data_IF_405722910922
#
_entry.id   IF_405722910922
#
_cell.length_a   1.000
_cell.length_b   1.000
_cell.length_c   1.000
_cell.angle_alpha   90.00
_cell.angle_beta   90.00
_cell.angle_gamma   90.00
#
_symmetry.space_group_name_H-M   'P 1'
#
loop_
_entity.id
_entity.type
_entity.pdbx_description
1 polymer ?
#
# COMPACT_ATOMS: atom_id res chain seq x y z
N UNK A 1 -14.59 -11.35 -8.53
CA UNK A 1 -14.68 -10.80 -6.97
C UNK A 1 -13.01 -10.14 -7.32
N UNK A 2 -12.66 -8.85 -6.54
CA UNK A 2 -11.49 -8.44 -6.78
C UNK A 2 -11.09 -8.62 -4.89
N UNK A 3 -10.08 -9.85 -5.17
CA UNK A 3 -9.58 -9.75 -3.47
C UNK A 3 -9.38 -8.76 -3.19
N UNK A 4 -9.94 -8.96 -1.69
CA UNK A 4 -9.54 -7.44 -1.51
C UNK A 4 -8.42 -7.80 -0.38
N UNK A 5 -7.25 -7.28 -0.35
CA UNK A 5 -5.74 -6.78 -0.24
C UNK A 5 -5.67 -5.76 0.78
N UNK A 6 -4.92 -5.90 1.91
CA UNK A 6 -4.31 -4.88 2.80
C UNK A 6 -2.93 -4.78 2.72
N UNK A 7 -2.49 -3.53 2.60
CA UNK A 7 -1.14 -3.23 2.60
C UNK A 7 -0.48 -3.05 4.15
N UNK A 8 0.39 -3.54 4.58
CA UNK A 8 1.17 -3.43 5.45
C UNK A 8 2.48 -2.48 5.14
N UNK A 9 2.91 -2.01 5.97
CA UNK A 9 4.37 -1.18 6.56
C UNK A 9 4.93 -1.62 7.55
N UNK A 10 6.19 -1.63 7.26
CA UNK A 10 7.55 -1.54 8.15
C UNK A 10 7.86 0.28 8.53
N UNK A 11 7.36 0.23 9.67
CA UNK A 11 7.97 2.06 9.97
C UNK A 11 9.30 1.94 10.02
N UNK A 12 9.86 0.63 10.55
CA UNK A 12 11.64 0.61 10.48
C UNK A 12 12.04 1.06 9.69
N UNK A 13 11.54 0.70 8.35
CA UNK A 13 12.50 0.29 6.86
C UNK A 13 11.83 1.99 6.02
N UNK A 14 10.48 2.22 6.71
CA UNK A 14 10.20 3.71 5.63
C UNK A 14 10.22 4.41 6.24
N UNK A 15 10.78 5.43 5.47
CA UNK A 15 10.83 6.83 5.88
C UNK A 15 10.31 8.07 4.98
N UNK A 16 8.93 7.44 4.36
CA UNK A 16 7.85 8.63 4.02
C UNK A 16 8.11 9.19 3.09
N UNK A 17 9.14 8.26 2.24
CA UNK A 17 9.41 9.01 0.58
C UNK A 17 8.46 9.26 -0.61
N UNK A 18 7.12 8.70 0.06
CA UNK A 18 5.43 9.04 -0.94
C UNK A 18 5.95 7.82 -2.50
N UNK A 19 7.16 7.24 -2.56
CA UNK A 19 7.02 6.97 -3.64
C UNK A 19 5.58 5.83 -4.29
N UNK A 20 5.45 5.23 -2.79
CA UNK A 20 4.40 4.08 -3.34
C UNK A 20 2.64 5.52 -3.70
N UNK A 21 3.05 6.48 -3.07
CA UNK A 21 1.32 7.26 -3.59
C UNK A 21 2.05 7.30 -5.25
N UNK A 22 2.80 8.04 -5.55
CA UNK A 22 3.36 8.41 -6.95
C UNK A 22 3.24 7.11 -7.84
N UNK A 23 3.60 6.39 -7.55
CA UNK A 23 3.01 4.86 -8.80
C UNK A 23 1.75 4.41 -8.45
N UNK A 24 0.94 4.98 -7.37
CA UNK A 24 -1.24 4.24 -7.58
C UNK A 24 -1.55 4.61 -8.43
N UNK A 25 -1.18 4.03 -9.51
CA UNK A 25 -2.73 4.48 -10.61
C UNK A 25 -4.25 5.06 -9.93
N UNK A 26 -4.50 4.37 -9.35
CA UNK A 26 -5.74 4.64 -8.14
C UNK A 26 -5.94 5.48 -7.26
N UNK A 27 -4.47 5.99 -7.12
CA UNK A 27 -4.64 6.96 -6.08
C UNK A 27 -4.68 6.38 -4.17
N UNK A 28 -4.36 4.84 -4.05
CA UNK A 28 -5.13 4.28 -3.25
C UNK A 28 -4.18 4.43 -1.65
N UNK A 29 -3.01 4.91 -2.27
CA UNK A 29 -2.00 5.13 -0.96
C UNK A 29 -1.81 6.66 -1.05
N UNK A 30 -2.04 7.41 0.41
CA UNK A 30 -1.66 8.58 0.26
C UNK A 30 -0.40 9.03 1.18
N UNK A 31 0.40 9.70 1.26
CA UNK A 31 1.75 9.34 2.19
C UNK A 31 1.97 10.73 2.88
N UNK A 32 2.01 11.67 3.80
CA UNK A 32 2.12 12.81 4.40
C UNK A 32 3.49 12.76 5.20
N UNK A 33 3.89 14.15 5.69
CA UNK A 33 4.92 14.41 6.74
C UNK A 33 4.74 13.50 7.69
N UNK A 34 3.35 13.24 8.57
CA UNK A 34 3.23 13.05 9.81
C UNK A 34 2.88 11.22 9.10
N UNK A 35 2.59 10.60 8.34
CA UNK A 35 2.43 9.16 8.22
C UNK A 35 1.98 8.36 6.76
N UNK A 36 0.88 8.11 6.56
CA UNK A 36 0.42 7.21 5.49
C UNK A 36 -1.16 6.81 5.72
N UNK A 37 -1.65 6.82 4.62
CA UNK A 37 -3.12 6.62 4.59
C UNK A 37 -3.19 5.50 3.68
N UNK A 38 -4.34 4.63 3.63
CA UNK A 38 -4.61 3.32 2.47
C UNK A 38 -5.92 3.14 2.50
N UNK A 39 -6.51 3.90 1.32
CA UNK A 39 -7.92 3.54 0.79
C UNK A 39 -8.26 2.36 -0.24
N UNK A 40 -8.68 1.41 1.04
CA UNK A 40 -8.90 -0.02 0.06
C UNK A 40 -9.76 -0.41 -0.60
N UNK A 41 -11.32 0.90 -1.08
CA UNK A 41 -11.78 1.21 -1.39
C UNK A 41 -11.59 1.60 -2.90
N UNK A 42 -10.62 2.36 -3.38
CA UNK A 42 -9.99 2.14 -4.69
C UNK A 42 -8.29 1.67 -4.44
N UNK A 43 -8.40 0.40 -3.95
CA UNK A 43 -7.26 -0.64 -4.58
C UNK A 43 -7.62 -1.49 -5.66
N UNK A 44 -6.60 -1.45 -6.46
CA UNK A 44 -7.11 -2.71 -7.44
C UNK A 44 -6.49 -4.12 -7.27
N UNK A 45 -5.81 -4.01 -6.37
CA UNK A 45 -5.05 -5.44 -5.89
C UNK A 45 -3.67 -5.65 -6.63
N UNK A 46 -3.07 -4.40 -7.60
CA UNK A 46 -1.95 -4.55 -8.17
C UNK A 46 -0.59 -4.68 -7.72
N UNK A 47 -0.70 -4.18 -6.96
CA UNK A 47 0.66 -4.60 -5.85
C UNK A 47 1.90 -3.82 -6.26
N UNK A 48 1.60 -2.72 -7.18
CA UNK A 48 2.89 -1.89 -8.06
C UNK A 48 3.32 -1.27 -6.56
N UNK A 49 2.69 -0.93 -5.88
CA UNK A 49 2.90 0.13 -4.71
C UNK A 49 4.48 -0.91 -3.88
N UNK A 50 4.29 -2.16 -3.62
CA UNK A 50 4.90 -3.39 -3.05
C UNK A 50 6.35 -3.29 -3.63
N UNK A 51 6.17 -3.27 -5.47
CA UNK A 51 7.15 -3.27 -6.17
C UNK A 51 8.17 -1.94 -6.00
N UNK A 52 7.43 -1.11 -5.92
CA UNK A 52 7.90 0.53 -6.25
C UNK A 52 8.70 0.99 -5.14
N UNK A 53 8.47 0.11 -3.78
CA UNK A 53 9.35 0.32 -2.49
C UNK A 53 10.89 0.22 -2.52
N UNK A 54 11.84 1.13 -2.71
CA UNK A 54 12.78 0.50 -2.85
C UNK A 54 13.52 -0.02 -1.64
N UNK A 55 13.37 0.25 -0.51
CA UNK A 55 13.63 -0.50 1.06
C UNK A 55 12.23 -1.28 0.96
N UNK A 56 12.12 -2.10 0.43
CA UNK A 56 11.00 -2.86 0.58
C UNK A 56 10.07 -3.04 1.93
N UNK A 57 9.63 -2.28 2.18
CA UNK A 57 9.05 -1.22 3.40
C UNK A 57 7.52 -2.04 2.97
N UNK A 58 6.55 -2.47 1.95
CA UNK A 58 5.00 -2.37 1.41
C UNK A 58 5.25 -3.89 1.84
N UNK A 59 4.04 -4.38 2.24
CA UNK A 59 3.56 -6.30 1.85
C UNK A 59 2.62 -6.09 1.99
N UNK A 60 2.07 -6.50 0.70
CA UNK A 60 0.74 -7.18 0.33
C UNK A 60 -0.17 -8.24 0.97
N UNK A 61 -1.16 -8.46 2.03
CA UNK A 61 -1.87 -9.45 2.90
C UNK A 61 -3.34 -9.45 1.94
N UNK A 62 -3.92 -10.83 1.66
CA UNK A 62 -5.03 -10.85 1.06
C UNK A 62 -5.55 -11.28 2.23
N UNK A 63 -6.55 -10.37 2.63
CA UNK A 63 -7.45 -10.27 3.68
C UNK A 63 -8.40 -11.24 3.48
N UNK A 64 -8.71 -12.58 4.12
CA UNK A 64 -9.28 -13.79 4.55
C UNK A 64 -10.56 -12.91 5.29
N UNK A 65 -11.43 -12.98 4.65
CA UNK A 65 -12.59 -12.55 4.58
C UNK A 65 -13.18 -14.17 5.51
N UNK A 66 -12.70 -14.19 6.40
CA UNK A 66 -13.54 -15.50 7.46
C UNK A 66 -14.88 -15.41 6.98
N UNK A 67 -15.31 -16.91 6.00
CA UNK A 67 -16.49 -17.24 5.60
C UNK A 67 -17.86 -16.03 6.49
#
# INVERSE_FOLDING_TARGET
MPEKIKILVNEDRCYLCGGCAGVCPTLAIEVHSSGWEFIQEKCISCKICVNACPVGALSAEPLEVSK
#
